data_IF_633880724313
#
_entry.id   IF_633880724313
#
_cell.length_a   1.000
_cell.length_b   1.000
_cell.length_c   1.000
_cell.angle_alpha   90.00
_cell.angle_beta   90.00
_cell.angle_gamma   90.00
#
_symmetry.space_group_name_H-M   'P 1'
#
loop_
_entity.id
_entity.type
_entity.pdbx_description
1 polymer ?
#
# COMPACT_ATOMS: atom_id res chain seq x y z
N UNK A 1 -6.81 18.14 -30.14
CA UNK A 1 -7.71 19.16 -29.56
C UNK A 1 -6.94 19.89 -29.35
N UNK A 2 -6.83 21.47 -29.07
CA UNK A 2 -5.52 22.24 -28.51
C UNK A 2 -6.29 22.76 -27.49
N UNK A 3 -5.49 22.54 -26.01
CA UNK A 3 -5.09 22.96 -25.15
C UNK A 3 -5.28 24.32 -25.21
N UNK A 4 -5.79 25.58 -24.72
CA UNK A 4 -5.78 26.55 -24.78
C UNK A 4 -5.22 26.82 -23.06
N UNK A 5 -3.90 27.65 -22.72
CA UNK A 5 -3.85 27.67 -21.41
C UNK A 5 -4.22 29.10 -21.26
N UNK A 6 -4.69 28.77 -20.03
CA UNK A 6 -5.68 30.86 -20.02
C UNK A 6 -4.48 31.69 -18.64
N UNK A 7 -3.35 32.04 -19.26
CA UNK A 7 -3.17 32.83 -18.10
C UNK A 7 -3.89 34.20 -17.68
N UNK A 8 -4.55 33.87 -16.40
CA UNK A 8 -5.06 35.14 -16.45
C UNK A 8 -4.46 35.78 -15.18
N UNK A 9 -4.05 36.76 -15.51
CA UNK A 9 -3.58 37.82 -14.74
C UNK A 9 -4.62 39.01 -14.24
N UNK A 10 -4.97 38.46 -12.61
CA UNK A 10 -5.66 39.08 -12.13
C UNK A 10 -4.49 40.94 -11.02
N UNK A 11 -4.98 41.47 -11.76
CA UNK A 11 -4.64 42.36 -11.16
C UNK A 11 -5.87 42.66 -10.42
N UNK A 12 -5.74 42.95 -8.71
CA UNK A 12 -6.53 42.91 -7.94
C UNK A 12 -6.93 44.08 -7.14
N UNK A 13 -7.98 45.13 -7.34
CA UNK A 13 -8.01 46.16 -6.44
C UNK A 13 -8.54 45.89 -5.25
N UNK A 14 -7.95 46.24 -4.47
CA UNK A 14 -7.67 46.07 -2.56
C UNK A 14 -9.15 47.45 -2.73
N UNK A 15 -10.31 46.60 -2.22
CA UNK A 15 -11.07 47.74 -0.83
C UNK A 15 -11.51 46.77 0.32
N UNK A 16 -11.13 46.47 1.49
CA UNK A 16 -11.28 46.92 3.20
C UNK A 16 -10.08 46.34 4.04
N UNK A 17 -9.65 46.94 4.65
CA UNK A 17 -8.39 46.66 5.68
C UNK A 17 -7.04 46.73 4.79
N UNK A 18 -6.36 47.70 5.71
CA UNK A 18 -4.91 47.96 4.83
C UNK A 18 -3.36 46.72 5.15
N UNK A 19 -4.19 46.36 3.51
CA UNK A 19 -2.97 45.49 2.95
C UNK A 19 -2.03 46.05 2.14
N UNK A 20 -1.19 46.49 2.59
CA UNK A 20 0.17 47.30 1.80
C UNK A 20 1.20 45.66 1.53
N UNK A 21 0.93 45.99 0.16
CA UNK A 21 1.09 44.55 -1.24
C UNK A 21 2.05 45.46 -2.27
N UNK A 22 3.34 44.98 -2.07
CA UNK A 22 4.36 45.69 -3.12
C UNK A 22 4.85 44.46 -4.32
N UNK A 23 4.67 44.08 -5.53
CA UNK A 23 5.70 43.70 -6.51
C UNK A 23 5.15 41.93 -6.29
N UNK A 24 3.52 41.83 -5.36
CA UNK A 24 3.44 40.08 -5.42
C UNK A 24 3.22 39.67 -6.62
N UNK A 25 3.78 38.62 -6.87
CA UNK A 25 3.36 37.93 -7.90
C UNK A 25 2.67 36.47 -7.51
N UNK A 26 1.45 36.34 -7.48
CA UNK A 26 0.77 35.43 -6.76
C UNK A 26 0.05 34.05 -7.92
N UNK A 27 0.54 32.96 -8.28
CA UNK A 27 -0.18 32.02 -8.50
C UNK A 27 -1.09 30.86 -7.86
N UNK A 28 -2.35 31.41 -7.72
CA UNK A 28 -3.46 30.02 -6.94
C UNK A 28 -4.20 29.18 -8.17
N UNK A 29 -4.03 28.17 -7.86
CA UNK A 29 -5.13 27.07 -8.34
C UNK A 29 -5.50 26.51 -7.59
N UNK A 30 -6.87 25.05 -7.58
CA UNK A 30 -7.89 24.26 -7.00
C UNK A 30 -6.58 23.73 -6.10
N UNK A 31 -5.47 23.89 -6.25
CA UNK A 31 -4.61 22.39 -5.52
C UNK A 31 -3.26 23.42 -4.76
N UNK A 32 -3.58 24.51 -5.10
CA UNK A 32 -1.73 25.32 -4.89
C UNK A 32 -2.02 26.91 -4.69
N UNK A 33 -1.41 27.20 -3.97
CA UNK A 33 -0.94 29.11 -4.14
C UNK A 33 0.44 28.96 -3.82
N UNK A 34 0.99 29.71 -4.53
CA UNK A 34 2.40 30.18 -4.68
C UNK A 34 2.30 32.05 -4.54
N UNK A 35 2.91 32.47 -4.07
CA UNK A 35 3.40 33.84 -4.27
C UNK A 35 5.02 34.32 -4.10
N UNK A 36 5.47 35.21 -4.26
CA UNK A 36 6.93 36.14 -4.30
C UNK A 36 6.45 37.60 -4.00
N UNK A 37 6.83 38.47 -2.99
CA UNK A 37 6.15 39.41 -2.90
C UNK A 37 7.61 40.42 -2.28
N UNK A 38 7.99 41.90 -2.53
CA UNK A 38 8.51 42.18 -2.26
C UNK A 38 8.10 43.43 -0.44
N UNK A 39 7.19 43.20 -0.60
CA UNK A 39 6.63 43.69 0.61
C UNK A 39 5.14 43.00 0.77
N UNK A 40 4.83 42.41 1.77
CA UNK A 40 3.68 42.28 2.09
C UNK A 40 3.42 42.42 3.81
N UNK A 41 2.91 43.26 3.99
CA UNK A 41 2.20 44.41 5.20
C UNK A 41 0.63 43.95 4.89
N UNK A 42 -0.06 43.06 5.76
CA UNK A 42 -1.38 42.38 5.72
C UNK A 42 -1.45 40.87 5.69
N UNK A 43 -2.57 41.05 5.14
CA UNK A 43 -2.83 39.27 4.96
C UNK A 43 -3.90 39.39 3.81
N UNK A 44 -3.15 37.99 3.01
CA UNK A 44 -4.14 36.83 2.19
C UNK A 44 -4.41 35.97 3.01
N UNK A 45 -5.62 35.51 2.00
CA UNK A 45 -6.62 34.61 2.60
C UNK A 45 -6.98 33.44 1.26
N UNK A 46 -7.25 32.18 1.48
CA UNK A 46 -7.52 31.13 1.31
C UNK A 46 -8.99 30.60 1.83
N UNK A 47 -9.97 30.68 0.78
CA UNK A 47 -11.54 29.80 1.90
C UNK A 47 -11.32 29.09 1.10
N UNK A 48 -11.99 27.37 1.91
CA UNK A 48 -12.22 26.10 1.58
C UNK A 48 -13.20 25.89 1.84
N UNK A 49 -14.15 25.38 1.30
CA UNK A 49 -15.48 25.00 1.40
C UNK A 49 -16.13 23.65 2.29
N UNK A 50 -16.86 23.37 2.89
CA UNK A 50 -17.00 22.11 4.32
C UNK A 50 -16.97 21.20 3.04
N UNK A 51 -16.46 19.61 3.28
CA UNK A 51 -16.46 18.33 2.44
C UNK A 51 -16.28 17.58 3.52
N UNK A 52 -17.41 16.94 3.66
CA UNK A 52 -17.57 16.09 4.99
C UNK A 52 -16.48 14.96 5.07
N UNK A 53 -16.46 13.92 5.91
CA UNK A 53 -15.21 13.01 5.24
C UNK A 53 -13.54 13.19 4.96
N UNK A 54 -13.43 14.44 4.77
CA UNK A 54 -12.66 14.57 3.87
C UNK A 54 -11.55 15.53 4.93
N UNK A 55 -10.19 15.42 4.64
CA UNK A 55 -9.29 16.06 5.20
C UNK A 55 -8.36 17.20 3.86
N UNK A 56 -7.87 17.75 4.36
CA UNK A 56 -6.60 18.63 3.55
C UNK A 56 -5.22 18.30 4.12
N UNK A 57 -4.61 18.22 3.29
CA UNK A 57 -3.22 17.46 3.45
C UNK A 57 -2.42 19.14 3.43
N UNK A 58 -2.24 20.40 4.42
CA UNK A 58 -1.06 21.44 3.89
C UNK A 58 0.02 21.50 4.21
N UNK A 59 0.50 21.12 2.43
CA UNK A 59 1.95 21.01 3.11
C UNK A 59 2.20 22.80 2.21
N UNK A 60 3.45 23.52 3.44
CA UNK A 60 4.21 24.69 3.44
C UNK A 60 4.93 24.58 3.82
N UNK A 61 5.70 26.04 2.74
CA UNK A 61 7.28 26.15 2.65
C UNK A 61 7.01 27.86 2.54
N UNK A 62 7.62 28.81 3.93
CA UNK A 62 7.58 30.26 3.69
C UNK A 62 8.51 30.51 4.38
N UNK A 63 9.17 31.81 3.52
CA UNK A 63 10.24 32.21 3.21
C UNK A 63 10.37 33.76 4.06
N UNK A 64 10.24 34.23 5.35
CA UNK A 64 10.63 35.88 4.93
C UNK A 64 12.30 36.07 5.24
N UNK A 65 12.93 36.96 4.04
CA UNK A 65 14.06 37.28 4.41
C UNK A 65 14.52 38.32 5.58
N UNK A 66 13.07 39.55 5.55
CA UNK A 66 12.74 40.25 5.85
C UNK A 66 11.34 40.83 6.65
N UNK A 67 11.87 40.89 8.06
CA UNK A 67 10.02 41.33 8.46
C UNK A 67 9.66 39.81 8.79
N UNK A 68 8.27 39.24 9.38
CA UNK A 68 7.72 38.30 9.60
C UNK A 68 6.47 37.54 8.78
N UNK A 69 6.40 36.35 8.68
CA UNK A 69 5.41 35.99 7.87
C UNK A 69 4.68 34.60 9.12
N UNK A 70 3.80 34.66 8.86
CA UNK A 70 2.80 33.69 9.91
C UNK A 70 1.59 33.06 9.04
N UNK A 71 1.67 31.98 9.07
CA UNK A 71 0.47 30.62 8.33
C UNK A 71 -0.57 30.64 9.19
N UNK A 72 -2.02 30.77 9.02
CA UNK A 72 -2.64 30.38 9.99
C UNK A 72 -3.87 29.55 9.20
N UNK A 73 -4.64 28.88 10.10
CA UNK A 73 -5.78 28.39 10.03
C UNK A 73 -6.73 28.13 10.85
N UNK A 74 -7.74 28.72 10.85
CA UNK A 74 -8.73 29.25 11.13
C UNK A 74 -8.49 29.85 12.62
N UNK A 75 -7.70 31.06 12.40
CA UNK A 75 -6.58 31.72 13.54
C UNK A 75 -6.07 30.83 14.26
N UNK A 76 -5.63 29.73 14.05
CA UNK A 76 -4.99 29.19 14.47
C UNK A 76 -3.78 29.00 14.09
N UNK A 77 -2.36 29.62 14.45
CA UNK A 77 -1.04 29.40 13.73
C UNK A 77 -0.34 28.30 13.83
N UNK A 78 -0.08 27.90 12.56
CA UNK A 78 0.58 26.97 12.13
C UNK A 78 2.18 26.71 12.46
N UNK A 79 2.48 26.18 13.35
CA UNK A 79 4.26 26.23 12.96
C UNK A 79 4.96 25.49 12.39
N UNK A 80 5.60 26.32 11.97
CA UNK A 80 6.75 25.99 10.90
C UNK A 80 8.19 25.50 11.21
N UNK A 81 8.36 24.44 11.75
CA UNK A 81 9.37 23.71 12.35
C UNK A 81 10.38 23.13 11.40
N UNK A 82 10.04 23.12 10.10
CA UNK A 82 10.74 22.46 8.94
C UNK A 82 11.00 23.55 7.96
N UNK A 83 12.02 23.35 6.77
CA UNK A 83 11.76 24.02 5.40
C UNK A 83 10.54 23.81 4.86
N UNK A 84 9.85 22.21 4.92
CA UNK A 84 8.64 21.93 4.27
C UNK A 84 8.04 21.17 5.63
N UNK A 85 6.67 21.77 5.71
CA UNK A 85 5.86 21.61 6.93
C UNK A 85 4.27 20.68 6.15
N UNK A 86 4.25 19.52 6.98
CA UNK A 86 2.67 19.08 6.51
C UNK A 86 1.80 19.12 7.72
N UNK A 87 0.90 19.54 7.59
CA UNK A 87 -0.20 19.73 8.22
C UNK A 87 -1.73 19.57 7.59
N UNK A 88 -2.17 17.87 8.25
CA UNK A 88 -3.59 17.77 8.10
C UNK A 88 -4.36 18.72 8.78
N UNK A 89 -5.54 18.98 8.30
CA UNK A 89 -7.01 19.63 8.72
C UNK A 89 -7.86 19.05 8.13
N UNK A 90 -9.08 18.59 9.19
CA UNK A 90 -10.21 18.26 8.94
C UNK A 90 -11.05 19.47 7.99
N UNK A 91 -11.69 19.12 6.99
CA UNK A 91 -12.96 19.71 6.28
C UNK A 91 -14.31 19.52 6.44
N UNK A 92 -14.70 19.04 7.60
CA UNK A 92 -15.83 18.79 7.80
C UNK A 92 -16.47 20.33 8.21
N UNK A 93 -15.71 21.64 8.36
CA UNK A 93 -16.29 22.43 8.33
C UNK A 93 -15.54 23.73 7.36
N UNK A 94 -15.87 24.27 6.86
CA UNK A 94 -14.98 25.92 5.91
C UNK A 94 -14.09 25.97 6.59
N UNK A 95 -12.97 26.17 5.99
CA UNK A 95 -11.54 26.12 6.22
C UNK A 95 -11.07 27.33 5.60
N UNK A 96 -10.50 28.39 7.28
CA UNK A 96 -10.08 29.51 6.33
C UNK A 96 -8.66 29.44 6.79
N UNK A 97 -7.91 29.45 5.36
CA UNK A 97 -6.53 29.39 5.54
C UNK A 97 -5.56 31.05 5.40
N UNK A 98 -4.57 31.67 6.24
CA UNK A 98 -4.35 33.06 5.50
C UNK A 98 -2.56 32.80 5.96
N UNK A 99 -2.32 34.01 5.16
CA UNK A 99 -1.14 34.25 5.35
C UNK A 99 -1.13 35.55 5.91
N UNK A 100 -0.05 35.76 7.16
CA UNK A 100 0.17 37.32 7.74
C UNK A 100 1.11 37.58 7.27
N UNK A 101 1.84 39.12 6.69
CA UNK A 101 3.19 39.24 6.90
C UNK A 101 3.14 41.15 7.50
N UNK A 102 3.86 40.92 8.20
CA UNK A 102 4.11 42.08 8.86
C UNK A 102 5.74 43.10 8.31
N UNK A 103 5.54 43.55 7.56
CA UNK A 103 6.84 44.43 6.30
C UNK A 103 7.32 43.35 5.99
N UNK A 104 7.06 42.24 5.41
CA UNK A 104 7.18 41.14 5.04
C UNK A 104 8.19 41.29 3.44
N UNK A 105 9.73 40.72 3.03
CA UNK A 105 10.04 40.39 1.90
C UNK A 105 10.10 38.91 1.99
N UNK A 106 9.51 38.18 1.17
CA UNK A 106 9.96 36.12 0.70
C UNK A 106 9.20 36.27 -0.36
N UNK A 107 8.63 34.71 -0.08
CA UNK A 107 7.87 34.06 -0.97
C UNK A 107 7.33 32.71 0.27
N UNK A 108 6.10 32.85 -0.27
CA UNK A 108 5.37 31.27 0.26
C UNK A 108 4.54 30.37 -1.03
N UNK A 109 4.69 28.46 -1.08
CA UNK A 109 4.44 27.75 -1.63
C UNK A 109 3.39 26.95 -0.65
N UNK A 110 2.13 26.75 -0.80
CA UNK A 110 1.44 25.77 -0.54
C UNK A 110 0.80 25.21 -1.49
N UNK A 111 1.32 23.46 -0.92
CA UNK A 111 -0.11 22.55 -1.68
C UNK A 111 -1.09 22.26 -0.62
N UNK A 112 -2.65 22.20 -1.12
CA UNK A 112 -3.95 21.74 0.07
C UNK A 112 -4.74 20.75 -0.84
N UNK A 113 -4.07 19.18 -1.13
CA UNK A 113 -4.80 18.83 -1.82
C UNK A 113 -6.08 18.27 -0.86
N UNK A 114 -7.11 17.89 -1.23
CA UNK A 114 -8.13 17.43 -0.45
C UNK A 114 -7.99 15.83 -0.45
N UNK A 115 -8.21 14.85 0.53
CA UNK A 115 -8.47 13.25 0.46
C UNK A 115 -9.46 13.07 0.94
N UNK A 116 -10.41 12.46 0.43
CA UNK A 116 -11.70 11.87 1.12
C UNK A 116 -11.26 10.47 2.10
N UNK A 117 -11.87 10.16 3.01
CA UNK A 117 -11.39 9.17 3.76
C UNK A 117 -12.03 8.14 3.41
N UNK A 118 -11.13 6.89 2.70
CA UNK A 118 -12.12 5.76 2.24
C UNK A 118 -12.61 4.49 2.90
N UNK A 119 -13.38 4.11 2.33
CA UNK A 119 -13.20 2.94 3.28
C UNK A 119 -12.92 1.23 2.79
N UNK A 120 -12.83 0.50 2.80
CA UNK A 120 -11.91 -0.35 2.81
C UNK A 120 -12.88 -1.56 2.51
N UNK A 121 -12.87 -1.71 1.59
CA UNK A 121 -13.85 -3.28 1.32
C UNK A 121 -13.03 -4.26 1.47
N UNK A 122 -13.85 -5.31 2.71
CA UNK A 122 -13.43 -6.71 3.07
C UNK A 122 -14.62 -7.72 2.56
N UNK A 123 -14.04 -8.98 1.27
CA UNK A 123 -14.63 -10.11 0.83
C UNK A 123 -13.54 -10.71 0.83
N UNK A 124 -14.04 -12.31 1.43
CA UNK A 124 -12.88 -13.03 0.57
C UNK A 124 -13.46 -13.85 -0.78
N UNK A 125 -12.42 -14.17 -1.98
CA UNK A 125 -12.87 -14.42 -3.05
C UNK A 125 -12.37 -15.45 -3.85
N UNK A 126 -13.92 -16.43 -3.85
CA UNK A 126 -13.82 -17.94 -4.48
C UNK A 126 -12.76 -18.43 -5.23
N UNK A 127 -12.39 -17.64 -6.61
CA UNK A 127 -11.06 -17.90 -7.16
C UNK A 127 -9.99 -18.24 -6.53
N UNK A 128 -9.89 -17.27 -5.60
CA UNK A 128 -8.95 -16.92 -4.70
C UNK A 128 -8.38 -18.20 -3.71
N UNK A 129 -9.77 -18.24 -3.19
CA UNK A 129 -9.60 -19.58 -1.95
C UNK A 129 -9.35 -21.01 -2.90
N UNK A 130 -9.67 -21.14 -4.15
CA UNK A 130 -9.43 -22.31 -4.99
C UNK A 130 -7.53 -21.97 -5.47
N UNK A 131 -7.39 -20.97 -5.85
CA UNK A 131 -5.79 -21.07 -6.14
C UNK A 131 -5.04 -21.44 -5.11
N UNK A 132 -5.54 -20.32 -3.53
CA UNK A 132 -4.51 -20.90 -2.24
C UNK A 132 -4.71 -22.31 -1.78
N UNK A 133 -5.88 -23.28 -1.74
CA UNK A 133 -5.87 -24.35 -1.86
C UNK A 133 -5.75 -25.37 -3.20
N UNK A 134 -5.31 -24.99 -3.72
CA UNK A 134 -4.59 -25.97 -5.29
C UNK A 134 -3.43 -25.94 -4.94
N UNK A 135 -2.86 -24.60 -4.43
CA UNK A 135 -1.14 -24.47 -3.72
C UNK A 135 -1.07 -25.56 -2.66
N UNK A 136 -1.87 -25.15 -1.96
CA UNK A 136 -1.66 -25.88 -0.33
C UNK A 136 -1.79 -27.42 -0.94
N UNK A 137 -2.58 -28.17 -1.70
CA UNK A 137 -2.94 -29.42 -1.63
C UNK A 137 -1.24 -30.37 -2.94
N UNK A 138 -1.65 -28.88 -4.18
CA UNK A 138 -0.24 -29.60 -4.38
C UNK A 138 1.45 -30.23 -3.13
N UNK A 139 1.17 -29.48 -2.46
CA UNK A 139 2.35 -29.20 -1.46
C UNK A 139 2.16 -29.67 0.05
N UNK A 140 1.10 -30.74 -0.30
CA UNK A 140 -0.01 -31.28 1.01
C UNK A 140 1.49 -31.83 1.82
N UNK A 141 1.85 -32.77 1.25
CA UNK A 141 2.81 -33.33 2.18
C UNK A 141 3.96 -32.84 2.98
N UNK A 142 4.72 -31.53 2.44
CA UNK A 142 4.96 -30.91 2.89
C UNK A 142 4.90 -30.11 4.16
N UNK A 143 3.66 -29.79 4.18
CA UNK A 143 2.84 -29.11 5.24
C UNK A 143 2.15 -29.76 6.19
N UNK A 144 2.05 -31.38 5.92
CA UNK A 144 1.30 -32.62 6.82
C UNK A 144 2.67 -32.89 7.11
N UNK A 145 4.04 -33.25 7.23
CA UNK A 145 4.85 -33.74 7.22
C UNK A 145 6.19 -32.48 8.43
N UNK A 146 5.21 -31.30 8.50
CA UNK A 146 5.77 -30.43 9.45
C UNK A 146 6.10 -30.92 10.81
N UNK A 147 7.31 -30.93 11.63
CA UNK A 147 7.74 -31.79 12.57
C UNK A 147 7.21 -31.05 14.09
N UNK A 148 6.21 -32.03 15.09
CA UNK A 148 5.90 -31.50 16.15
C UNK A 148 6.42 -30.49 17.23
N UNK A 149 7.66 -31.09 17.24
CA UNK A 149 8.75 -30.13 17.86
C UNK A 149 9.37 -28.73 17.14
N UNK A 150 9.39 -28.56 15.31
CA UNK A 150 9.46 -27.17 15.15
C UNK A 150 8.46 -25.86 15.86
N UNK A 151 9.29 -25.14 16.20
CA UNK A 151 8.83 -23.91 16.78
C UNK A 151 9.27 -22.59 16.72
N UNK A 152 8.30 -21.75 16.66
CA UNK A 152 8.94 -20.51 16.70
C UNK A 152 8.63 -19.23 18.25
N UNK A 153 9.14 -18.31 18.57
CA UNK A 153 8.17 -17.54 19.75
C UNK A 153 7.78 -16.64 19.31
N UNK A 154 6.60 -16.05 19.00
CA UNK A 154 5.58 -14.71 18.98
C UNK A 154 5.27 -14.68 20.35
N UNK A 155 5.76 -13.21 20.10
CA UNK A 155 5.26 -12.15 21.04
C UNK A 155 5.56 -13.15 22.99
N UNK A 156 6.98 -13.80 22.94
CA UNK A 156 7.31 -14.96 23.78
C UNK A 156 6.62 -16.12 24.32
N UNK A 157 5.79 -16.45 23.43
CA UNK A 157 5.15 -17.69 23.35
C UNK A 157 5.69 -18.79 22.30
N UNK A 158 6.08 -19.59 22.52
CA UNK A 158 6.50 -20.78 21.62
C UNK A 158 5.43 -21.12 21.09
N UNK A 159 5.01 -21.25 20.02
CA UNK A 159 4.28 -21.75 18.91
C UNK A 159 4.91 -22.72 17.59
N UNK A 160 4.13 -23.85 18.06
CA UNK A 160 4.67 -24.72 16.85
C UNK A 160 3.93 -24.73 15.51
N UNK A 161 5.04 -24.58 14.61
CA UNK A 161 5.11 -24.10 13.36
C UNK A 161 3.48 -24.90 12.55
N UNK A 162 3.60 -26.23 12.78
CA UNK A 162 2.00 -26.58 12.40
C UNK A 162 0.94 -26.45 13.13
N UNK A 163 1.01 -25.50 13.98
CA UNK A 163 -0.06 -24.95 14.83
C UNK A 163 -0.85 -24.05 13.83
N UNK A 164 0.17 -23.24 13.59
CA UNK A 164 0.01 -22.14 12.56
C UNK A 164 -1.05 -22.77 11.18
N UNK A 165 -0.83 -23.64 10.70
CA UNK A 165 -1.40 -24.14 9.50
C UNK A 165 -2.63 -25.19 10.11
N UNK A 166 -3.06 -24.44 10.91
CA UNK A 166 -4.22 -25.84 11.70
C UNK A 166 -5.37 -25.24 10.73
N UNK A 167 -5.79 -24.37 10.30
CA UNK A 167 -7.36 -24.16 9.34
C UNK A 167 -6.81 -24.46 8.27
N UNK A 168 -5.70 -24.62 7.98
CA UNK A 168 -5.20 -25.02 6.80
C UNK A 168 -5.53 -26.68 6.45
N UNK A 169 -4.72 -26.71 7.18
CA UNK A 169 -4.82 -28.96 7.17
C UNK A 169 -6.14 -28.80 7.29
N UNK A 170 -7.22 -28.61 8.31
CA UNK A 170 -8.11 -28.78 8.47
C UNK A 170 -8.99 -29.27 6.84
N UNK A 171 -9.23 -28.01 6.31
CA UNK A 171 -9.49 -27.91 5.10
C UNK A 171 -9.29 -28.63 3.84
N UNK A 172 -7.42 -29.03 3.90
CA UNK A 172 -6.92 -29.44 3.22
C UNK A 172 -7.35 -31.17 2.87
N UNK A 173 -7.39 -31.53 4.54
CA UNK A 173 -7.65 -32.84 4.96
C UNK A 173 -8.87 -33.57 4.24
N UNK A 174 -10.27 -32.50 4.13
CA UNK A 174 -11.40 -33.18 3.52
C UNK A 174 -10.90 -33.14 2.00
N UNK A 175 -9.70 -32.78 1.20
CA UNK A 175 -9.60 -32.97 -0.26
C UNK A 175 -8.53 -33.45 -0.61
N UNK A 176 -8.01 -34.95 0.28
CA UNK A 176 -6.71 -35.82 -0.10
C UNK A 176 -7.00 -36.83 -0.92
N UNK A 177 -8.43 -36.99 -1.25
CA UNK A 177 -9.08 -37.76 -2.39
C UNK A 177 -8.46 -37.42 -3.53
N UNK A 178 -8.03 -35.74 -3.97
CA UNK A 178 -7.98 -35.44 -5.26
C UNK A 178 -6.68 -34.94 -4.81
N UNK A 179 -5.77 -35.38 -4.41
CA UNK A 179 -4.34 -35.12 -4.29
C UNK A 179 -3.47 -35.49 -5.59
N UNK A 180 -4.56 -36.47 -6.72
CA UNK A 180 -3.82 -37.08 -7.67
C UNK A 180 -4.54 -36.41 -8.69
N UNK A 181 -5.71 -35.54 -8.67
CA UNK A 181 -5.90 -34.77 -9.41
C UNK A 181 -5.57 -34.88 -10.56
N UNK A 182 -6.08 -35.30 -11.84
CA UNK A 182 -5.44 -34.81 -13.52
C UNK A 182 -5.44 -32.69 -13.47
N UNK A 183 -6.44 -32.46 -12.96
CA UNK A 183 -7.05 -31.13 -13.28
C UNK A 183 -6.21 -30.27 -12.46
N UNK A 184 -5.84 -30.81 -11.02
CA UNK A 184 -4.34 -30.29 -9.66
C UNK A 184 -3.27 -30.52 -10.47
N UNK A 185 -2.55 -32.00 -11.52
CA UNK A 185 -1.63 -31.66 -12.09
C UNK A 185 -1.37 -30.52 -13.15
N UNK A 186 -2.53 -30.33 -13.93
CA UNK A 186 -2.50 -29.10 -14.88
C UNK A 186 -2.10 -27.75 -13.82
N UNK A 187 -3.10 -27.13 -12.99
CA UNK A 187 -2.56 -26.56 -12.79
C UNK A 187 -1.11 -26.29 -11.95
N UNK A 188 -0.77 -27.29 -11.47
CA UNK A 188 0.96 -27.42 -11.05
C UNK A 188 1.93 -26.51 -12.06
N UNK A 189 1.37 -27.56 -13.74
CA UNK A 189 2.76 -26.82 -13.77
C UNK A 189 2.12 -25.58 -14.60
N UNK A 190 1.57 -24.89 -14.00
CA UNK A 190 1.76 -23.49 -14.07
C UNK A 190 2.30 -22.93 -13.09
N UNK A 191 2.66 -23.33 -11.61
CA UNK A 191 2.71 -23.23 -10.64
C UNK A 191 4.35 -23.50 -10.41
N UNK A 192 4.58 -24.76 -11.37
CA UNK A 192 5.97 -24.98 -11.05
C UNK A 192 7.04 -23.82 -12.17
N UNK A 193 6.36 -23.32 -12.89
CA UNK A 193 7.01 -22.23 -13.65
C UNK A 193 6.85 -20.64 -13.40
N UNK A 194 6.41 -20.50 -12.20
CA UNK A 194 6.42 -19.28 -11.21
C UNK A 194 5.38 -19.42 -10.01
N UNK A 195 5.45 -18.44 -9.34
CA UNK A 195 4.71 -18.60 -7.98
C UNK A 195 3.47 -18.10 -8.16
N UNK A 196 2.51 -19.00 -7.68
CA UNK A 196 1.42 -19.38 -8.10
C UNK A 196 0.47 -17.78 -7.63
N UNK A 197 0.64 -17.12 -6.43
CA UNK A 197 -0.09 -15.63 -6.08
C UNK A 197 0.24 -14.27 -7.48
N UNK A 198 1.11 -15.03 -8.28
CA UNK A 198 1.11 -13.87 -9.80
C UNK A 198 -0.06 -14.27 -10.68
N UNK A 199 -0.53 -15.48 -10.71
CA UNK A 199 -2.03 -15.33 -11.25
C UNK A 199 -3.09 -14.90 -10.67
N UNK A 200 -3.14 -14.11 -9.21
CA UNK A 200 -4.30 -13.37 -8.48
C UNK A 200 -5.04 -12.44 -8.97
N UNK A 201 -4.09 -11.46 -9.77
CA UNK A 201 -4.48 -10.01 -10.55
C UNK A 201 -5.50 -10.99 -11.63
N UNK A 202 -5.10 -11.83 -12.75
CA UNK A 202 -5.76 -12.43 -13.84
C UNK A 202 -7.44 -13.37 -13.07
N UNK A 203 -6.85 -13.82 -11.47
CA UNK A 203 -8.26 -14.46 -11.37
C UNK A 203 -9.56 -13.75 -10.54
N UNK A 204 -8.81 -12.55 -10.18
CA UNK A 204 -10.07 -11.23 -9.72
C UNK A 204 -10.51 -10.82 -10.84
N UNK A 205 -9.77 -10.42 -11.86
CA UNK A 205 -10.45 -9.93 -13.29
C UNK A 205 -11.62 -10.99 -14.13
N UNK A 206 -11.49 -12.02 -14.08
CA UNK A 206 -12.13 -12.61 -15.12
C UNK A 206 -13.49 -13.32 -13.91
N UNK A 207 -14.17 -14.31 -14.44
CA UNK A 207 -16.18 -14.74 -13.82
C UNK A 207 -15.38 -15.66 -12.70
N UNK A 208 -16.33 -15.75 -11.38
CA UNK A 208 -15.60 -16.65 -10.91
C UNK A 208 -16.35 -18.68 -11.60
N UNK A 209 -15.21 -19.32 -11.29
CA UNK A 209 -15.32 -20.60 -11.38
C UNK A 209 -16.28 -20.78 -11.08
N UNK A 210 -17.27 -22.51 -11.45
CA UNK A 210 -16.60 -23.17 -12.35
C UNK A 210 -16.40 -22.54 -13.82
N UNK A 211 -17.41 -21.49 -14.10
CA UNK A 211 -18.00 -20.92 -15.04
C UNK A 211 -16.99 -20.27 -15.67
N UNK A 212 -15.62 -19.63 -14.94
CA UNK A 212 -14.83 -18.10 -15.52
C UNK A 212 -14.53 -18.70 -16.87
N UNK A 213 -14.13 -17.78 -17.25
CA UNK A 213 -14.13 -17.26 -18.89
C UNK A 213 -12.99 -16.24 -19.27
N UNK A 214 -11.70 -16.46 -20.43
CA UNK A 214 -10.85 -15.88 -20.64
C UNK A 214 -11.45 -14.66 -21.56
N UNK A 215 -11.39 -13.40 -21.17
CA UNK A 215 -12.07 -12.12 -21.88
C UNK A 215 -10.64 -11.98 -23.14
N UNK A 216 -10.71 -11.36 -24.63
CA UNK A 216 -10.23 -11.16 -25.23
C UNK A 216 -9.72 -9.54 -24.50
N UNK A 217 -8.27 -9.31 -24.07
CA UNK A 217 -7.92 -7.75 -24.15
C UNK A 217 -7.69 -7.62 -22.60
N UNK A 218 -8.00 -9.07 -21.82
CA UNK A 218 -7.57 -8.88 -20.13
C UNK A 218 -6.18 -8.35 -20.24
N UNK A 219 -5.99 -7.37 -19.31
CA UNK A 219 -4.71 -6.74 -19.29
C UNK A 219 -3.39 -7.74 -18.44
N UNK A 220 -3.69 -8.45 -17.87
CA UNK A 220 -3.22 -9.71 -16.77
C UNK A 220 -2.96 -10.98 -17.82
N UNK A 221 -3.17 -11.18 -19.36
CA UNK A 221 -2.81 -11.95 -19.53
C UNK A 221 -1.38 -12.17 -20.55
N UNK A 222 -0.27 -11.13 -19.82
CA UNK A 222 0.81 -11.19 -20.11
C UNK A 222 1.90 -11.91 -18.86
N UNK A 223 0.39 -12.68 -18.02
CA UNK A 223 0.74 -13.61 -17.13
C UNK A 223 0.88 -14.87 -18.02
N UNK A 224 0.43 -15.38 -18.93
CA UNK A 224 0.36 -16.49 -20.13
C UNK A 224 1.40 -16.28 -21.23
N UNK A 225 1.74 -17.61 -21.91
CA UNK A 225 2.32 -17.24 -23.10
C UNK A 225 1.31 -17.38 -24.02
N UNK A 226 -0.21 -17.28 -24.16
CA UNK A 226 -0.81 -16.94 -25.18
C UNK A 226 -2.11 -17.20 -24.29
N UNK A 227 -3.57 -16.70 -25.17
CA UNK A 227 -4.71 -16.80 -24.38
C UNK A 227 -5.12 -18.12 -24.56
N UNK A 228 -4.40 -19.07 -25.35
CA UNK A 228 -5.14 -20.29 -25.54
C UNK A 228 -4.38 -20.89 -23.96
N UNK A 229 -3.53 -20.64 -23.62
CA UNK A 229 -2.52 -21.01 -22.72
C UNK A 229 -3.45 -20.38 -20.79
N UNK A 230 -3.84 -19.45 -21.13
CA UNK A 230 -4.59 -18.77 -20.52
C UNK A 230 -5.91 -19.40 -20.38
N UNK A 231 -6.26 -19.73 -21.21
CA UNK A 231 -7.95 -20.67 -21.24
C UNK A 231 -7.36 -22.09 -21.03
N UNK A 232 -7.01 -22.73 -20.63
CA UNK A 232 -6.05 -24.00 -20.27
C UNK A 232 -6.62 -23.80 -18.90
N UNK A 233 -5.37 -23.08 -18.39
CA UNK A 233 -5.14 -22.61 -16.83
C UNK A 233 -6.53 -22.03 -16.37
N UNK A 234 -7.63 -21.70 -17.25
CA UNK A 234 -9.07 -21.36 -16.43
C UNK A 234 -9.90 -22.54 -16.99
N UNK A 235 -9.69 -23.73 -17.19
CA UNK A 235 -10.67 -24.37 -17.48
C UNK A 235 -10.21 -25.64 -16.56
N UNK A 236 -8.68 -25.67 -16.65
CA UNK A 236 -8.33 -26.68 -15.53
C UNK A 236 -8.75 -26.26 -14.00
N UNK A 237 -8.92 -25.25 -13.58
CA UNK A 237 -9.45 -24.57 -12.48
C UNK A 237 -11.52 -25.09 -12.62
N UNK A 238 -11.94 -23.96 -13.38
CA UNK A 238 -13.37 -24.78 -13.60
C UNK A 238 -13.63 -26.35 -13.27
N UNK A 239 -13.20 -26.87 -14.04
CA UNK A 239 -12.96 -28.44 -13.98
C UNK A 239 -12.73 -28.87 -12.47
N UNK A 240 -11.51 -28.56 -11.66
CA UNK A 240 -11.28 -28.88 -10.41
C UNK A 240 -12.22 -28.12 -9.43
N UNK A 241 -12.41 -27.31 -9.95
CA UNK A 241 -13.85 -26.54 -8.93
C UNK A 241 -14.91 -27.68 -8.97
N UNK A 242 -15.62 -28.01 -10.04
CA UNK A 242 -16.40 -28.87 -10.35
C UNK A 242 -16.16 -30.60 -9.10
N UNK A 243 -15.18 -31.26 -10.07
CA UNK A 243 -14.73 -32.54 -9.53
C UNK A 243 -14.66 -32.41 -8.08
N UNK A 244 -13.99 -31.00 -7.17
CA UNK A 244 -14.21 -30.96 -5.77
C UNK A 244 -14.98 -30.74 -4.91
N UNK A 245 -16.17 -30.56 -5.79
CA UNK A 245 -17.96 -29.74 -5.29
C UNK A 245 -17.23 -28.47 -4.48
N UNK A 246 -16.40 -27.82 -5.05
CA UNK A 246 -16.05 -26.66 -4.53
C UNK A 246 -17.21 -25.48 -3.74
N UNK A 247 -18.19 -25.69 -4.18
CA UNK A 247 -19.38 -25.04 -3.80
C UNK A 247 -19.82 -25.35 -2.43
N UNK A 248 -20.32 -27.07 -2.69
CA UNK A 248 -20.53 -27.75 -1.53
C UNK A 248 -19.67 -27.31 0.04
N UNK A 249 -18.13 -27.40 -0.30
CA UNK A 249 -17.22 -26.43 1.07
C UNK A 249 -17.65 -24.92 0.80
N UNK A 250 -17.93 -24.40 0.27
CA UNK A 250 -18.15 -23.03 0.83
C UNK A 250 -19.35 -22.75 1.38
N UNK A 251 -20.25 -23.67 1.03
CA UNK A 251 -21.30 -23.34 1.82
C UNK A 251 -21.29 -24.11 3.15
N UNK A 252 -20.55 -25.21 3.56
CA UNK A 252 -20.14 -25.89 4.50
C UNK A 252 -19.25 -25.05 5.51
N UNK A 253 -18.21 -24.29 5.07
CA UNK A 253 -17.48 -23.36 5.42
C UNK A 253 -17.78 -21.76 5.82
N UNK A 254 -19.37 -21.70 5.10
CA UNK A 254 -19.86 -19.74 5.09
C UNK A 254 -20.20 -19.61 6.70
N UNK A 255 -19.87 -20.12 7.66
CA UNK A 255 -19.71 -19.53 9.09
C UNK A 255 -18.20 -18.81 9.38
N UNK A 256 -17.54 -20.01 8.59
CA UNK A 256 -15.90 -19.85 8.70
C UNK A 256 -15.69 -18.43 8.25
N UNK A 257 -16.12 -18.04 6.97
CA UNK A 257 -15.81 -17.11 6.17
C UNK A 257 -16.58 -15.76 6.88
N UNK A 258 -17.53 -15.91 7.61
CA UNK A 258 -18.21 -14.80 8.14
C UNK A 258 -17.44 -14.36 9.16
N UNK A 259 -17.02 -14.97 10.08
CA UNK A 259 -15.88 -15.15 11.62
C UNK A 259 -14.90 -14.09 10.83
N UNK A 260 -14.17 -14.81 9.79
CA UNK A 260 -12.74 -14.29 9.15
C UNK A 260 -13.07 -12.90 9.11
N UNK A 261 -14.39 -12.78 8.28
CA UNK A 261 -14.68 -11.13 7.89
C UNK A 261 -15.01 -10.23 9.28
N UNK A 262 -15.53 -10.92 10.05
CA UNK A 262 -16.12 -10.35 11.12
C UNK A 262 -14.52 -9.85 11.91
N UNK A 263 -13.72 -10.71 11.97
CA UNK A 263 -12.16 -11.03 12.58
C UNK A 263 -11.33 -9.55 12.39
N UNK A 264 -11.47 -9.37 10.83
CA UNK A 264 -11.34 -8.50 9.81
C UNK A 264 -11.48 -7.25 10.02
N UNK A 265 -13.25 -7.45 9.49
CA UNK A 265 -13.60 -6.04 10.03
C UNK A 265 -13.43 -5.38 11.01
N UNK A 266 -13.20 -5.98 12.47
CA UNK A 266 -12.96 -5.40 13.84
C UNK A 266 -11.99 -4.24 14.05
N UNK A 267 -10.90 -4.99 13.10
CA UNK A 267 -9.56 -4.61 12.97
C UNK A 267 -8.88 -4.52 12.07
N UNK A 268 -9.94 -3.38 11.00
CA UNK A 268 -9.69 -2.43 9.90
C UNK A 268 -9.15 -0.90 10.81
N UNK A 269 -7.81 -1.20 9.91
CA UNK A 269 -6.80 0.18 10.88
C UNK A 269 -8.08 1.68 10.84
N UNK A 270 -8.06 1.92 11.78
CA UNK A 270 -9.10 2.85 12.19
C UNK A 270 -9.34 4.14 11.77
N UNK A 271 -8.37 4.53 11.06
CA UNK A 271 -8.67 5.92 10.17
C UNK A 271 -6.50 6.31 9.67
N UNK A 272 -7.44 7.13 8.46
CA UNK A 272 -6.40 7.84 7.99
C UNK A 272 -4.81 6.99 7.20
N UNK A 273 -4.32 6.15 7.21
CA UNK A 273 -3.64 5.32 6.71
C UNK A 273 -3.32 5.64 5.47
N UNK A 274 -4.40 5.67 4.79
CA UNK A 274 -4.64 5.64 3.04
C UNK A 274 -4.51 6.99 2.52
N UNK A 275 -5.19 7.85 3.60
CA UNK A 275 -5.24 9.34 2.94
C UNK A 275 -3.65 9.93 3.19
N UNK A 276 -3.11 9.14 4.28
CA UNK A 276 -1.36 9.30 4.69
C UNK A 276 -0.38 8.31 3.22
N UNK A 277 -0.56 7.50 3.14
CA UNK A 277 -0.11 7.13 1.76
C UNK A 277 -0.34 7.93 0.47
N UNK A 278 -1.34 8.05 0.02
CA UNK A 278 -2.11 8.97 -1.02
C UNK A 278 -1.43 10.21 -1.20
N UNK A 279 -1.04 10.58 0.28
CA UNK A 279 -0.41 12.41 0.14
C UNK A 279 1.13 12.07 -0.01
N UNK A 280 1.63 11.34 0.87
CA UNK A 280 2.88 10.82 0.58
C UNK A 280 2.97 10.57 -0.42
N UNK A 281 2.78 9.42 -1.21
CA UNK A 281 3.28 9.20 -2.81
C UNK A 281 2.94 9.74 -4.05
N UNK A 282 1.80 11.05 -3.57
CA UNK A 282 1.06 11.84 -4.53
C UNK A 282 0.42 11.19 -5.48
N UNK A 283 -0.10 10.34 -4.93
CA UNK A 283 -0.96 9.37 -5.92
C UNK A 283 -2.31 8.55 -5.42
N UNK A 284 -3.75 9.37 -6.10
CA UNK A 284 -5.47 8.70 -5.39
C UNK A 284 -5.58 7.42 -5.90
N UNK A 285 -5.77 6.70 -5.03
CA UNK A 285 -6.70 5.16 -5.97
C UNK A 285 -8.25 4.93 -5.57
N UNK A 286 -9.10 5.16 -6.21
CA UNK A 286 -10.52 4.98 -6.16
C UNK A 286 -10.98 3.77 -5.15
N UNK A 287 -10.59 2.49 -4.86
CA UNK A 287 -10.96 1.64 -4.24
C UNK A 287 -9.91 1.33 -3.85
N UNK A 288 -9.70 0.50 -2.29
CA UNK A 288 -9.05 -0.03 -1.66
C UNK A 288 -9.67 -1.43 -1.30
N UNK A 289 -9.19 -2.77 -1.54
CA UNK A 289 -10.14 -3.63 -1.58
C UNK A 289 -9.30 -5.17 0.03
N UNK A 290 -9.68 -5.57 0.56
CA UNK A 290 -9.02 -6.42 1.45
C UNK A 290 -9.47 -8.41 1.15
N UNK A 291 -8.66 -9.04 0.76
CA UNK A 291 -9.21 -10.57 0.55
C UNK A 291 -8.52 -11.72 1.24
N UNK A 292 -8.76 -11.41 2.61
CA UNK A 292 -8.88 -12.41 3.28
C UNK A 292 -9.17 -14.15 3.32
N UNK A 293 -8.03 -14.73 3.15
CA UNK A 293 -8.25 -16.01 3.22
C UNK A 293 -8.53 -17.45 3.77
N UNK A 294 -8.91 -18.27 4.20
CA UNK A 294 -9.18 -19.58 4.69
C UNK A 294 -8.19 -20.68 4.11
N UNK A 295 -7.79 -20.33 3.09
CA UNK A 295 -7.30 -21.85 2.46
C UNK A 295 -5.45 -21.31 2.06
N UNK A 296 -5.44 -19.74 2.16
CA UNK A 296 -3.90 -19.26 2.15
C UNK A 296 -2.80 -19.66 3.36
N UNK A 297 -1.80 -19.46 2.90
CA UNK A 297 -1.03 -20.27 4.64
C UNK A 297 -0.51 -19.44 4.98
N UNK A 298 -0.33 -19.62 6.90
CA UNK A 298 -0.15 -18.37 7.56
C UNK A 298 0.83 -17.90 7.34
N UNK A 299 0.13 -16.25 7.87
CA UNK A 299 1.23 -14.99 7.69
C UNK A 299 1.47 -14.98 5.73
N UNK A 300 1.12 -15.55 4.86
CA UNK A 300 1.19 -15.24 3.63
C UNK A 300 0.09 -13.86 3.42
N UNK A 301 0.59 -12.65 2.42
CA UNK A 301 0.39 -11.73 1.79
C UNK A 301 0.97 -11.50 0.55
N UNK A 302 -0.16 -10.46 -0.89
CA UNK A 302 0.34 -10.20 -1.73
C UNK A 302 -1.17 -9.04 -2.23
N UNK A 303 -0.11 -8.07 -2.73
CA UNK A 303 -0.66 -7.00 -3.51
C UNK A 303 -1.51 -7.31 -5.00
N UNK A 304 -2.07 -7.20 -4.68
CA UNK A 304 -3.38 -7.07 -6.15
C UNK A 304 -3.75 -5.60 -6.57
N UNK A 305 -4.50 -5.44 -7.88
CA UNK A 305 -5.42 -4.17 -7.86
C UNK A 305 -4.44 -3.90 -9.40
N UNK A 306 -4.74 -2.58 -9.99
CA UNK A 306 -4.52 -1.84 -10.98
C UNK A 306 -5.07 -0.39 -10.59
N UNK A 307 -4.45 0.35 -11.70
CA UNK A 307 -4.75 1.80 -11.49
C UNK A 307 -5.66 2.78 -10.83
N UNK A 308 -6.55 1.89 -10.45
CA UNK A 308 -8.04 2.27 -10.14
C UNK A 308 -8.39 1.48 -8.48
N UNK A 309 -7.55 0.29 -8.84
CA UNK A 309 -8.16 -0.41 -7.19
C UNK A 309 -6.78 -0.58 -6.93
N UNK A 310 -6.47 -0.74 -5.44
CA UNK A 310 -5.16 -1.49 -4.71
C UNK A 310 -5.65 -2.72 -3.48
N UNK A 311 -5.34 -3.80 -3.28
CA UNK A 311 -5.74 -4.71 -2.73
C UNK A 311 -4.75 -5.38 -2.05
N UNK A 312 -5.42 -5.94 -1.20
CA UNK A 312 -4.21 -6.89 -0.28
C UNK A 312 -4.85 -9.03 -0.29
N UNK A 313 -4.41 -9.81 -0.64
CA UNK A 313 -4.88 -11.12 -0.52
C UNK A 313 -3.77 -11.60 0.92
N UNK A 314 -4.34 -11.75 1.88
CA UNK A 314 -3.82 -12.44 3.13
C UNK A 314 -4.18 -13.73 3.71
N UNK A 315 -4.14 -14.46 4.91
CA UNK A 315 -3.91 -15.16 5.52
C UNK A 315 -3.83 -15.07 7.03
N UNK A 316 -4.36 -15.75 7.79
CA UNK A 316 -4.39 -14.88 9.34
C UNK A 316 -2.77 -14.85 9.50
N UNK A 317 -2.62 -14.11 10.81
CA UNK A 317 -1.28 -13.29 11.48
C UNK A 317 -0.93 -13.91 12.68
N UNK A 318 -2.10 -14.86 13.69
CA UNK A 318 -1.96 -15.24 14.60
C UNK A 318 -2.13 -16.86 14.37
N UNK A 319 -2.11 -17.80 15.33
CA UNK A 319 -2.12 -19.46 15.40
C UNK A 319 -3.72 -19.02 15.75
N UNK A 320 -4.53 -19.74 14.50
CA UNK A 320 -6.07 -20.28 14.81
C UNK A 320 -5.94 -20.93 16.27
N UNK A 321 -7.26 -20.64 17.08
CA UNK A 321 -8.02 -21.26 18.00
C UNK A 321 -9.22 -21.90 17.94
N UNK A 322 -10.22 -22.75 18.11
CA UNK A 322 -10.99 -23.23 18.52
C UNK A 322 -11.71 -23.61 16.86
N UNK A 323 -10.85 -24.29 16.13
CA UNK A 323 -11.11 -24.09 14.91
C UNK A 323 -12.51 -25.13 14.39
N UNK A 324 -12.93 -25.99 15.25
CA UNK A 324 -13.53 -27.13 15.50
C UNK A 324 -15.22 -27.22 15.66
N UNK A 325 -15.93 -26.01 16.56
CA UNK A 325 -17.18 -25.42 16.55
C UNK A 325 -16.94 -24.00 16.11
N UNK A 326 -18.24 -23.88 15.09
CA UNK A 326 -18.59 -22.59 14.24
C UNK A 326 -18.90 -21.58 15.14
N UNK A 327 -19.40 -21.76 16.22
CA UNK A 327 -20.13 -20.91 17.29
C UNK A 327 -19.27 -20.00 18.01
N UNK A 328 -17.80 -20.41 18.54
CA UNK A 328 -16.23 -20.06 19.05
C UNK A 328 -15.29 -19.99 18.00
N UNK A 329 -15.66 -19.63 16.72
CA UNK A 329 -14.33 -19.96 16.10
C UNK A 329 -13.43 -18.68 16.53
N UNK A 330 -11.86 -18.83 16.57
CA UNK A 330 -10.80 -17.47 16.72
C UNK A 330 -10.30 -18.22 15.75
N UNK A 331 -9.98 -17.52 14.71
CA UNK A 331 -9.15 -17.70 12.71
C UNK A 331 -7.74 -17.52 12.87
N UNK A 332 -7.67 -16.28 14.30
CA UNK A 332 -6.32 -15.54 14.05
C UNK A 332 -5.96 -14.16 13.09
N UNK A 333 -7.16 -14.58 12.06
CA UNK A 333 -7.36 -12.73 11.83
C UNK A 333 -7.37 -11.62 12.79
N UNK A 334 -7.67 -11.72 13.96
CA UNK A 334 -8.18 -10.73 14.94
C UNK A 334 -6.98 -9.91 15.88
N UNK A 335 -5.92 -9.49 14.86
CA UNK A 335 -4.73 -8.84 14.83
C UNK A 335 -4.64 -7.15 14.60
N UNK A 336 -4.94 -6.19 14.83
CA UNK A 336 -4.86 -4.86 14.27
C UNK A 336 -3.35 -4.50 13.63
N UNK A 337 -2.29 -5.12 14.64
CA UNK A 337 -0.92 -4.24 14.33
C UNK A 337 -0.90 -4.68 13.13
N UNK A 338 -0.99 -6.11 13.18
CA UNK A 338 -0.54 -7.12 11.83
C UNK A 338 -1.23 -6.47 10.43
N UNK A 339 -2.28 -6.80 10.80
CA UNK A 339 -3.35 -5.98 9.77
C UNK A 339 -3.02 -4.86 9.22
N UNK A 340 -2.49 -4.01 10.12
CA UNK A 340 -2.09 -2.62 9.77
C UNK A 340 -0.75 -2.59 8.39
N UNK A 341 0.03 -3.54 9.36
CA UNK A 341 1.45 -3.62 8.90
C UNK A 341 1.24 -4.38 7.26
N UNK A 342 0.68 -5.34 7.47
CA UNK A 342 0.37 -5.99 6.04
C UNK A 342 -0.47 -4.69 4.70
N UNK A 343 -1.39 -3.84 5.61
CA UNK A 343 -2.02 -3.29 4.53
C UNK A 343 -0.82 -2.33 3.83
N UNK A 344 -0.09 -1.25 4.99
CA UNK A 344 0.81 -0.60 4.48
C UNK A 344 1.88 -1.47 3.62
N UNK A 345 2.54 -2.28 3.67
CA UNK A 345 3.51 -2.81 2.85
C UNK A 345 2.73 -3.53 1.63
N UNK A 346 1.54 -4.17 1.41
CA UNK A 346 0.96 -4.84 0.29
C UNK A 346 0.40 -3.63 -0.20
N UNK A 347 -0.28 -2.61 -0.01
CA UNK A 347 -0.85 -1.32 -0.65
C UNK A 347 0.55 -0.63 -1.12
N UNK A 348 1.30 -0.46 -0.57
CA UNK A 348 3.21 0.41 -0.81
C UNK A 348 3.34 0.03 -2.57
N UNK A 349 3.26 -1.88 -2.76
CA UNK A 349 4.12 -2.32 -3.53
C UNK A 349 3.01 -1.47 -5.10
N UNK A 350 1.88 -1.02 -4.71
CA UNK A 350 0.97 0.11 -6.15
C UNK A 350 1.37 1.15 -5.97
N UNK A 351 2.27 1.82 -5.41
CA UNK A 351 3.01 3.05 -5.09
C UNK A 351 4.07 2.58 -5.54
N UNK A 352 5.32 1.93 -5.05
CA UNK A 352 6.40 1.89 -4.93
C UNK A 352 6.92 0.80 -6.34
N UNK A 353 6.50 -0.23 -6.94
CA UNK A 353 6.76 -1.10 -8.14
C UNK A 353 6.66 -0.09 -9.40
N UNK A 354 5.21 0.67 -9.62
CA UNK A 354 5.81 1.70 -10.40
C UNK A 354 6.23 2.79 -10.84
N UNK A 355 6.64 3.81 -9.66
CA UNK A 355 7.54 4.40 -9.34
C UNK A 355 9.40 4.11 -9.60
N UNK A 356 9.81 2.91 -9.24
CA UNK A 356 10.52 2.04 -9.78
C UNK A 356 10.94 1.42 -11.45
N UNK A 357 9.74 1.15 -11.65
CA UNK A 357 9.23 1.25 -13.35
C UNK A 357 9.74 2.05 -14.16
N UNK A 358 9.65 3.04 -13.66
CA UNK A 358 9.80 4.55 -14.69
C UNK A 358 11.66 4.55 -14.43
N UNK A 359 12.11 4.04 -13.60
CA UNK A 359 13.70 4.28 -13.87
C UNK A 359 13.98 3.76 -14.99
N UNK A 360 15.43 4.11 -15.77
CA UNK A 360 15.98 3.32 -16.62
C UNK A 360 16.50 2.70 -16.50
N UNK A 361 15.90 1.63 -17.07
CA UNK A 361 16.96 -0.20 -16.27
C UNK A 361 18.49 -0.34 -16.55
N UNK A 362 18.83 1.14 -17.31
CA UNK A 362 20.80 1.55 -17.76
C UNK A 362 20.71 1.67 -16.14
N UNK A 363 19.88 2.60 -15.57
CA UNK A 363 20.70 3.00 -14.51
C UNK A 363 20.23 1.75 -13.23
N UNK A 364 19.09 1.07 -13.05
CA UNK A 364 19.26 -0.07 -12.29
C UNK A 364 20.52 -1.44 -12.43
N UNK A 365 20.23 -1.61 -13.92
CA UNK A 365 21.60 -2.18 -14.31
C UNK A 365 23.40 -2.03 -13.91
N UNK A 366 23.46 -0.77 -13.85
CA UNK A 366 24.48 -0.11 -13.30
C UNK A 366 24.74 -0.39 -11.69
N UNK A 367 23.84 -0.64 -11.08
CA UNK A 367 23.93 -0.58 -9.81
C UNK A 367 23.95 -2.10 -9.03
N UNK A 368 23.57 -3.29 -10.77
CA UNK A 368 23.62 -4.55 -9.47
C UNK A 368 24.52 -5.04 -9.21
N UNK A 369 25.78 -4.78 -8.83
CA UNK A 369 26.72 -4.85 -8.01
C UNK A 369 25.94 -5.03 -6.68
N UNK A 370 24.93 -4.02 -5.91
CA UNK A 370 24.91 -3.87 -4.63
C UNK A 370 23.92 -5.31 -4.29
N UNK A 371 23.55 -6.12 -5.37
CA UNK A 371 22.70 -6.80 -4.77
C UNK A 371 23.61 -7.84 -4.32
N UNK A 372 24.96 -8.44 -5.01
CA UNK A 372 26.05 -9.47 -4.43
C UNK A 372 26.24 -9.40 -2.84
N UNK A 373 26.51 -8.36 -2.31
CA UNK A 373 26.67 -8.32 -0.76
C UNK A 373 25.04 -8.68 0.07
N UNK A 374 24.36 -8.87 -0.66
CA UNK A 374 22.94 -9.35 0.44
C UNK A 374 22.35 -10.36 -0.51
N UNK A 375 22.46 -11.07 -1.72
CA UNK A 375 22.40 -12.37 -2.47
C UNK A 375 21.87 -13.34 -1.97
N UNK A 376 22.34 -13.83 -0.90
CA UNK A 376 22.19 -14.87 -0.22
C UNK A 376 20.89 -15.10 0.98
N UNK A 377 21.31 -13.32 1.47
CA UNK A 377 19.87 -13.43 2.19
C UNK A 377 18.51 -12.63 1.70
N UNK A 378 18.80 -12.29 0.71
CA UNK A 378 17.80 -12.04 0.07
C UNK A 378 17.08 -12.62 -0.96
N UNK A 379 17.93 -14.07 -1.05
CA UNK A 379 17.34 -15.18 -1.94
C UNK A 379 16.55 -16.17 -1.56
N UNK A 380 17.18 -16.09 0.02
CA UNK A 380 16.09 -17.03 0.83
C UNK A 380 14.67 -16.45 1.29
N UNK A 381 14.76 -15.11 0.86
CA UNK A 381 13.76 -14.82 0.94
C UNK A 381 12.29 -14.41 -0.08
N UNK A 382 13.29 -15.02 -1.23
CA UNK A 382 12.80 -14.94 -2.52
C UNK A 382 12.98 -13.65 -3.05
N UNK A 383 13.80 -13.05 -3.15
CA UNK A 383 14.59 -11.88 -3.58
C UNK A 383 15.49 -12.16 -4.34
N UNK A 384 15.49 -12.55 -5.74
CA UNK A 384 16.45 -13.29 -6.77
C UNK A 384 17.01 -12.26 -7.83
N UNK A 385 16.70 -11.12 -7.96
CA UNK A 385 17.37 -10.31 -8.27
C UNK A 385 17.16 -8.69 -7.39
N UNK A 386 17.83 -7.70 -8.26
CA UNK A 386 18.68 -6.44 -7.77
C UNK A 386 17.10 -5.82 -7.64
N UNK A 387 16.32 -5.71 -9.05
CA UNK A 387 15.39 -4.92 -9.49
C UNK A 387 13.87 -5.33 -8.24
N UNK A 388 13.80 -6.72 -8.27
CA UNK A 388 13.09 -7.44 -6.73
C UNK A 388 13.46 -6.48 -5.58
N UNK A 389 15.13 -7.00 -5.24
CA UNK A 389 15.38 -6.01 -4.04
C UNK A 389 15.31 -4.20 -3.68
N UNK A 390 15.05 -3.80 -5.02
CA UNK A 390 14.80 -2.33 -5.19
C UNK A 390 13.08 -2.27 -4.56
N UNK A 391 12.27 -2.76 -4.97
CA UNK A 391 10.56 -2.49 -4.68
C UNK A 391 10.70 -3.15 -3.25
N UNK A 392 11.09 -4.58 -2.64
CA UNK A 392 11.25 -4.60 -1.46
C UNK A 392 11.55 -3.38 -0.38
N UNK A 393 12.40 -3.05 -0.91
CA UNK A 393 14.14 -2.18 0.27
C UNK A 393 12.60 -0.55 0.24
N UNK A 394 12.62 0.08 -0.96
CA UNK A 394 11.73 0.89 -1.44
C UNK A 394 10.19 0.91 -0.25
N UNK A 395 9.98 -0.50 -0.28
CA UNK A 395 8.49 -0.69 0.39
C UNK A 395 8.64 -0.58 1.81
N UNK A 396 9.35 -1.24 2.31
CA UNK A 396 10.10 -1.21 3.39
C UNK A 396 10.33 -0.40 4.14
N UNK A 397 11.45 0.57 3.36
CA UNK A 397 11.33 2.14 3.85
C UNK A 397 10.20 2.84 4.15
N UNK A 398 9.40 2.74 3.02
CA UNK A 398 8.16 3.79 3.45
C UNK A 398 7.34 3.37 4.55
N UNK A 399 7.26 1.63 4.74
CA UNK A 399 6.99 1.69 6.17
C UNK A 399 7.13 2.03 7.27
N UNK A 400 8.12 2.22 7.80
CA UNK A 400 8.89 3.36 8.37
C UNK A 400 8.59 4.32 8.35
N UNK A 401 8.54 5.23 7.57
CA UNK A 401 8.03 6.50 7.12
C UNK A 401 6.35 6.88 7.38
N UNK A 402 5.91 6.18 7.10
CA UNK A 402 4.04 6.16 7.40
C UNK A 402 3.71 5.59 8.59
N UNK A 403 4.65 5.17 9.06
CA UNK A 403 4.50 4.89 10.24
C UNK A 403 4.83 5.68 11.63
N UNK A 404 5.82 6.58 11.01
CA UNK A 404 5.98 8.08 11.51
C UNK A 404 5.45 9.02 11.47
N UNK A 405 4.22 8.91 10.02
CA UNK A 405 3.28 9.98 9.88
C UNK A 405 2.29 9.80 11.14
N UNK A 406 2.04 8.33 10.89
CA UNK A 406 0.34 8.01 11.88
C UNK A 406 1.11 8.30 13.06
N UNK A 407 2.61 8.76 13.61
CA UNK A 407 2.87 9.11 15.13
C UNK A 407 2.94 7.87 16.14
N UNK A 408 3.42 6.74 15.14
CA UNK A 408 3.74 5.50 15.73
C UNK A 408 5.09 5.05 15.62
N UNK A 409 5.67 5.85 16.45
CA UNK A 409 7.44 6.28 16.23
C UNK A 409 7.92 4.29 16.89
N UNK A 410 7.35 3.85 17.99
CA UNK A 410 7.93 2.38 18.49
C UNK A 410 7.32 1.68 17.21
N UNK A 411 6.38 1.52 16.65
CA UNK A 411 5.72 0.52 14.95
C UNK A 411 7.38 0.61 14.40
N UNK A 412 7.32 2.29 13.91
CA UNK A 412 8.94 2.46 12.74
C UNK A 412 10.00 1.97 13.51
N UNK A 413 10.23 2.39 14.83
CA UNK A 413 11.71 1.67 15.35
C UNK A 413 11.48 -0.03 14.81
N UNK A 414 10.98 -0.61 15.38
CA UNK A 414 10.35 -1.86 14.93
C UNK A 414 10.79 -2.83 14.03
N UNK A 415 9.83 -2.18 12.68
CA UNK A 415 10.27 -2.08 11.30
C UNK A 415 11.49 -1.89 10.88
N UNK A 416 12.25 -1.01 11.21
CA UNK A 416 13.64 -0.29 10.48
C UNK A 416 14.39 -1.83 11.67
N UNK A 417 14.38 -1.89 12.67
CA UNK A 417 15.28 -2.74 13.20
C UNK A 417 15.17 -4.34 12.96
N UNK A 418 13.90 -4.87 12.83
CA UNK A 418 13.72 -6.11 12.35
C UNK A 418 14.46 -6.10 10.75
N UNK A 419 14.00 -5.28 9.91
CA UNK A 419 14.43 -5.50 8.47
C UNK A 419 16.02 -5.63 8.23
N UNK A 420 16.37 -4.49 9.01
CA UNK A 420 17.72 -4.40 9.13
C UNK A 420 18.69 -5.65 9.69
N UNK A 421 18.47 -5.79 11.02
CA UNK A 421 18.81 -6.41 11.88
C UNK A 421 19.25 -8.32 11.24
N UNK A 422 17.70 -8.64 11.24
CA UNK A 422 17.00 -10.12 11.40
C UNK A 422 16.76 -10.38 9.59
N UNK A 423 16.68 -9.59 8.59
CA UNK A 423 16.29 -9.73 7.07
C UNK A 423 17.53 -9.29 6.48
N UNK A 424 18.48 -8.27 6.79
CA UNK A 424 19.47 -7.71 5.72
C UNK A 424 19.00 -6.92 5.20
N UNK A 425 18.02 -6.12 4.99
CA UNK A 425 18.18 -4.64 4.06
C UNK A 425 18.86 -3.94 4.67
N UNK A 426 20.15 -3.90 4.35
CA UNK A 426 21.24 -3.31 4.76
C UNK A 426 21.27 -1.96 4.09
N UNK A 427 20.56 -1.15 2.81
CA UNK A 427 20.64 -0.34 2.53
C UNK A 427 19.21 0.56 3.12
N UNK A 428 18.56 -0.19 4.02
CA UNK A 428 17.25 0.49 4.55
C UNK A 428 17.39 1.88 4.44
N UNK A 429 18.57 1.92 6.07
CA UNK A 429 18.84 3.59 6.23
C UNK A 429 18.86 4.73 5.60
N UNK A 430 19.83 3.93 4.79
CA UNK A 430 19.94 5.18 3.62
C UNK A 430 18.32 6.27 2.69
N UNK A 431 17.91 4.57 2.65
CA UNK A 431 16.60 5.13 1.79
C UNK A 431 15.92 6.24 2.52
N UNK A 432 15.89 5.74 4.00
CA UNK A 432 14.99 6.51 4.97
C UNK A 432 15.12 7.69 4.82
N UNK A 433 16.36 7.60 5.20
CA UNK A 433 16.61 9.23 5.23
C UNK A 433 16.75 10.12 3.80
N UNK A 434 16.97 9.81 2.81
CA UNK A 434 16.79 10.51 1.83
C UNK A 434 15.37 10.90 1.59
N UNK A 435 14.86 9.77 1.83
CA UNK A 435 13.31 9.80 1.50
C UNK A 435 12.50 11.15 2.82
N UNK A 436 13.11 10.88 3.56
CA UNK A 436 12.39 11.98 5.04
C UNK A 436 13.21 13.41 4.64
N UNK A 437 14.43 13.41 4.53
CA UNK A 437 15.24 14.57 3.52
C UNK A 437 13.54 15.28 2.14
N UNK A 438 13.52 14.91 1.46
CA UNK A 438 13.05 15.01 0.77
C UNK A 438 11.52 15.40 1.22
N UNK A 439 10.71 14.71 1.93
CA UNK A 439 9.72 15.13 2.24
C UNK A 439 9.67 16.49 2.85
N UNK A 440 10.91 16.73 3.90
CA UNK A 440 10.82 18.00 4.55
C UNK A 440 11.65 18.90 3.93
N UNK A 441 12.35 18.87 2.75
CA UNK A 441 12.78 19.72 1.89
C UNK A 441 12.83 19.96 0.54
N UNK A 442 12.19 19.49 -0.33
CA UNK A 442 12.23 19.10 -1.59
C UNK A 442 10.65 18.82 -1.96
N UNK A 443 9.97 18.55 -1.54
CA UNK A 443 8.70 17.94 -1.73
C UNK A 443 8.02 19.24 -2.85
N UNK A 444 8.10 19.83 -2.52
CA UNK A 444 7.65 21.46 -3.48
C UNK A 444 8.62 21.59 -5.30
N UNK A 445 9.60 20.49 -5.08
CA UNK A 445 10.83 20.86 -6.38
C UNK A 445 11.10 19.12 -6.99
N UNK A 446 10.39 17.67 -6.61
CA UNK A 446 10.54 16.66 -6.69
C UNK A 446 9.40 16.17 -6.67
N UNK A 447 8.56 15.01 -6.85
CA UNK A 447 8.02 14.27 -6.94
C UNK A 447 8.43 12.90 -6.38
N UNK A 448 7.69 12.27 -5.68
CA UNK A 448 8.32 10.54 -5.04
C UNK A 448 8.95 10.17 -6.34
N UNK A 449 8.51 9.79 -7.47
CA UNK A 449 9.02 8.86 -8.73
C UNK A 449 10.78 9.33 -8.56
N UNK A 450 10.70 11.12 -8.53
CA UNK A 450 11.72 11.82 -9.04
C UNK A 450 13.20 11.06 -8.05
N UNK A 451 12.52 11.64 -7.00
CA UNK A 451 13.65 10.94 -6.08
C UNK A 451 13.71 9.52 -5.66
N UNK A 452 12.86 8.83 -6.15
CA UNK A 452 12.89 7.38 -5.85
C UNK A 452 14.32 6.78 -6.91
N UNK A 453 14.10 7.76 -8.20
CA UNK A 453 15.10 7.82 -9.26
C UNK A 453 16.12 8.43 -9.05
N UNK A 454 16.23 9.31 -8.15
CA UNK A 454 17.46 10.01 -7.82
C UNK A 454 18.49 9.15 -6.80
N UNK A 455 17.61 8.57 -5.58
CA UNK A 455 18.32 7.86 -4.75
C UNK A 455 18.83 6.57 -4.90
N UNK A 456 18.12 6.14 -6.48
CA UNK A 456 18.68 4.68 -7.01
C UNK A 456 20.17 5.41 -7.15
N UNK A 457 19.97 6.25 -8.21
CA UNK A 457 21.13 6.68 -8.95
C UNK A 457 22.37 7.16 -8.16
N UNK A 458 21.71 7.42 -7.07
CA UNK A 458 23.01 8.07 -5.88
C UNK A 458 23.28 6.70 -5.01
N UNK A 459 23.42 5.78 -5.06
CA UNK A 459 23.52 4.27 -4.27
C UNK A 459 24.77 4.53 -4.35
N UNK A 460 25.61 4.28 -3.13
CA UNK A 460 27.18 4.49 -3.31
C UNK A 460 27.60 3.26 -1.89
#
# INVERSE_FOLDING_TARGET
>A
MKNKIISIIFILNFFNSCTVSKNIKSNQTNGSWKAEFEELNGKEELNLTKQANSTVYLSSKIIANTGSLKLLANKKEILNSQKVNHTKLELDNNLKIQIIGQNANGSFSLDYPIYENKKINIQYNKNIELLALASFLIYYDDYASIPDEQSFTIEGKDIKVKDLYAINLKIANEFKSHLNSKNLQVIKSYFDKKFYAQYSNFLLSIDNFPNAKVKEGNKFLNEFTSIQDAENFTNAFNNFFTEIKFNEFLEKYHPYYERMIFEVSQNIPKDNFITEMEHYYGKKVAHYNLYPSLTLGFSQGFAVGDENMIGNIFACFSKPEKINNPEDLELGFNNEKALRTVCVHEFGHSFVNPAIDKVDSKIIDDKKYFFEPIKDKMSQQAYNDWKICLYEHFVRANEVIIAKLLNDNQKSNEILKDNYEKRSFIYLPQIIEKLEFWYYNEYFEKSYDEKVKEIINEME
#
